data_IF_687573821694
#
_entry.id   IF_687573821694
#
_cell.length_a   1.000
_cell.length_b   1.000
_cell.length_c   1.000
_cell.angle_alpha   90.00
_cell.angle_beta   90.00
_cell.angle_gamma   90.00
#
_symmetry.space_group_name_H-M   'P 1'
#
loop_
_entity.id
_entity.type
_entity.pdbx_description
1 polymer ?
#
# COMPACT_ATOMS: atom_id res chain seq x y z
N UNK A 1 -33.26 -7.65 -19.68
CA UNK A 1 -32.19 -7.40 -18.65
C UNK A 1 -31.06 -7.05 -18.82
N UNK A 2 -31.44 -5.41 -18.58
CA UNK A 2 -29.96 -4.64 -18.75
C UNK A 2 -29.23 -4.70 -17.00
N UNK A 3 -28.11 -5.58 -17.29
CA UNK A 3 -27.90 -4.81 -15.99
C UNK A 3 -26.69 -3.96 -16.04
N UNK A 4 -27.38 -3.11 -15.09
CA UNK A 4 -25.81 -1.78 -15.46
C UNK A 4 -24.67 -2.53 -14.81
N UNK A 5 -23.82 -2.02 -15.29
CA UNK A 5 -22.33 -2.77 -14.76
C UNK A 5 -21.45 -1.69 -13.79
N UNK A 6 -22.25 -0.52 -13.15
CA UNK A 6 -21.80 0.44 -12.29
C UNK A 6 -22.24 0.79 -11.18
N UNK A 7 -22.91 -0.15 -10.06
CA UNK A 7 -22.60 -0.56 -8.76
C UNK A 7 -21.49 -0.62 -8.55
N UNK A 8 -20.48 -0.01 -8.23
CA UNK A 8 -19.20 -0.19 -7.47
C UNK A 8 -19.57 -0.86 -6.92
N UNK A 9 -18.96 -2.06 -6.45
CA UNK A 9 -19.50 -2.63 -5.04
C UNK A 9 -18.61 -2.64 -3.98
N UNK A 10 -19.08 -2.40 -2.66
CA UNK A 10 -18.65 -1.83 -1.49
C UNK A 10 -17.03 -2.52 -1.80
N UNK A 11 -15.87 -1.77 -1.09
CA UNK A 11 -14.57 -2.37 -0.57
C UNK A 11 -14.92 -3.36 0.34
N UNK A 12 -14.31 -4.97 -0.36
CA UNK A 12 -14.62 -5.95 0.70
C UNK A 12 -13.31 -6.44 1.28
N UNK A 13 -12.90 -6.80 2.59
CA UNK A 13 -11.81 -7.13 3.29
C UNK A 13 -11.67 -8.98 3.05
N UNK A 14 -10.89 -8.68 1.88
CA UNK A 14 -10.12 -10.07 1.72
C UNK A 14 -9.47 -10.98 2.24
N UNK A 15 -10.05 -12.11 3.28
CA UNK A 15 -9.65 -13.07 3.99
C UNK A 15 -8.45 -14.01 3.36
N UNK A 16 -9.14 -14.96 2.19
CA UNK A 16 -8.42 -15.36 1.05
C UNK A 16 -8.77 -14.83 -0.40
N UNK A 17 -8.37 -15.23 -1.64
CA UNK A 17 -8.64 -14.78 -3.20
C UNK A 17 -7.44 -15.51 -4.24
N UNK A 18 -8.13 -15.82 -4.98
CA UNK A 18 -7.08 -16.71 -6.16
C UNK A 18 -6.25 -16.00 -6.92
N UNK A 19 -5.58 -16.66 -7.83
CA UNK A 19 -4.26 -16.25 -8.35
C UNK A 19 -4.18 -14.95 -9.25
N UNK A 20 -5.68 -14.70 -9.78
CA UNK A 20 -6.09 -13.82 -10.87
C UNK A 20 -6.25 -12.51 -9.96
N UNK A 21 -7.13 -13.06 -8.67
CA UNK A 21 -7.37 -11.72 -7.98
C UNK A 21 -5.60 -10.99 -7.25
N UNK A 22 -5.09 -11.78 -6.81
CA UNK A 22 -3.73 -11.42 -6.45
C UNK A 22 -3.20 -10.99 -7.83
N UNK A 23 -2.94 -11.40 -9.10
CA UNK A 23 -2.53 -10.32 -9.72
C UNK A 23 -3.01 -8.95 -10.01
N UNK A 24 -3.90 -9.43 -10.05
CA UNK A 24 -4.91 -7.54 -10.12
C UNK A 24 -5.07 -7.09 -9.55
N UNK A 25 -4.72 -7.11 -7.90
CA UNK A 25 -3.85 -6.20 -6.75
C UNK A 25 -2.94 -6.22 -7.24
N UNK A 26 -1.91 -6.91 -7.54
CA UNK A 26 -0.05 -6.16 -7.64
C UNK A 26 -0.31 -5.30 -8.54
N UNK A 27 -1.14 -5.96 -10.08
CA UNK A 27 -1.15 -4.72 -10.94
C UNK A 27 -1.96 -3.24 -10.44
N UNK A 28 -2.82 -3.19 -9.68
CA UNK A 28 -3.24 -2.18 -8.91
C UNK A 28 -2.57 -1.27 -7.90
N UNK A 29 -1.60 -2.27 -7.33
CA UNK A 29 -0.41 -1.50 -6.80
C UNK A 29 0.44 -0.27 -7.60
N UNK A 30 0.95 -1.16 -8.29
CA UNK A 30 1.74 -0.68 -9.46
C UNK A 30 1.04 0.73 -10.01
N UNK A 31 -0.27 0.52 -10.88
CA UNK A 31 -0.75 1.33 -11.35
C UNK A 31 -1.34 2.88 -10.60
N UNK A 32 -1.30 2.18 -9.35
CA UNK A 32 -2.50 3.29 -8.17
C UNK A 32 -1.69 4.30 -7.78
N UNK A 33 -0.15 4.41 -8.36
CA UNK A 33 0.93 5.01 -8.09
C UNK A 33 1.34 5.24 -6.65
N UNK A 34 1.49 4.08 -6.13
CA UNK A 34 1.49 3.86 -4.61
C UNK A 34 3.10 3.55 -4.87
N UNK A 35 3.56 3.24 -5.77
CA UNK A 35 5.12 3.03 -5.70
C UNK A 35 6.24 3.63 -5.38
N UNK A 36 5.98 5.43 -6.16
CA UNK A 36 6.72 6.38 -6.24
C UNK A 36 6.74 7.07 -4.70
N UNK A 37 5.72 7.07 -4.21
CA UNK A 37 5.92 7.45 -2.59
C UNK A 37 6.68 6.68 -1.70
N UNK A 38 6.26 5.23 -1.49
CA UNK A 38 6.84 4.53 -0.85
C UNK A 38 8.25 3.79 -0.79
N UNK A 39 9.00 3.82 0.51
CA UNK A 39 9.93 3.39 0.97
C UNK A 39 10.14 1.82 -0.02
N UNK A 40 10.91 1.27 0.22
CA UNK A 40 11.26 -0.15 -0.36
C UNK A 40 10.95 -1.22 0.51
N UNK A 41 10.41 -1.07 2.16
CA UNK A 41 9.42 -2.11 3.09
C UNK A 41 7.72 -1.39 2.54
N UNK A 42 7.64 -0.34 1.80
CA UNK A 42 6.23 -0.20 1.53
C UNK A 42 6.01 -0.86 0.64
N UNK A 43 6.64 -1.07 -0.82
CA UNK A 43 6.42 -1.77 -1.76
C UNK A 43 6.25 -2.94 -1.47
N UNK A 44 7.14 -3.99 -0.53
CA UNK A 44 7.77 -5.06 -0.49
C UNK A 44 5.88 -5.58 0.94
N UNK A 45 5.36 -4.74 1.68
CA UNK A 45 4.28 -4.76 2.22
C UNK A 45 3.08 -5.11 1.05
N UNK A 46 3.15 -4.22 0.66
CA UNK A 46 1.88 -4.19 -0.41
C UNK A 46 2.07 -5.37 -1.23
N UNK A 47 3.21 -5.81 -2.23
CA UNK A 47 3.40 -6.79 -2.79
C UNK A 47 3.51 -8.10 -2.01
N UNK A 48 3.85 -8.39 -0.47
CA UNK A 48 3.64 -9.42 0.33
C UNK A 48 2.52 -9.52 0.60
N UNK A 49 1.60 -9.15 0.75
CA UNK A 49 -0.04 -9.19 0.88
C UNK A 49 -0.77 -9.60 -0.43
N UNK A 50 -0.66 -9.02 -1.95
CA UNK A 50 -1.23 -9.12 -2.90
C UNK A 50 -1.02 -10.27 -3.10
N UNK A 51 0.71 -10.78 -3.01
CA UNK A 51 0.52 -12.19 -3.44
C UNK A 51 0.19 -13.61 -2.95
N UNK A 52 0.01 -13.28 -1.38
CA UNK A 52 0.05 -14.35 -0.47
C UNK A 52 -1.32 -15.15 -0.93
N UNK A 53 -2.20 -14.92 -1.85
CA UNK A 53 -3.38 -15.68 -1.78
C UNK A 53 -4.50 -15.26 0.09
N UNK A 54 -3.94 -15.40 0.97
CA UNK A 54 -5.30 -15.05 1.87
C UNK A 54 -4.06 -14.22 2.60
N UNK A 55 -5.23 -13.75 4.10
CA UNK A 55 -4.73 -13.03 4.80
C UNK A 55 -3.15 -13.43 5.50
N UNK A 56 -2.60 -12.30 5.66
CA UNK A 56 -1.01 -12.84 6.65
C UNK A 56 -1.34 -12.17 8.00
N UNK A 57 -0.50 -13.13 9.11
CA UNK A 57 0.01 -12.50 10.20
C UNK A 57 1.14 -11.44 9.75
N UNK A 58 0.88 -10.47 11.19
CA UNK A 58 1.79 -9.47 11.37
C UNK A 58 3.69 -10.53 11.34
N UNK A 59 3.65 -11.24 12.17
CA UNK A 59 5.05 -12.02 12.04
C UNK A 59 5.40 -12.59 10.58
N UNK A 60 4.89 -13.02 9.58
CA UNK A 60 4.78 -13.58 8.76
C UNK A 60 5.37 -12.65 7.65
N UNK A 61 4.26 -11.65 7.90
CA UNK A 61 5.04 -10.50 6.88
C UNK A 61 6.12 -9.90 7.47
N UNK A 62 6.07 -9.68 8.57
CA UNK A 62 7.39 -9.01 9.30
C UNK A 62 8.55 -9.55 8.66
N UNK A 63 8.88 -11.12 8.54
CA UNK A 63 9.63 -11.48 8.16
C UNK A 63 10.14 -11.94 6.86
N UNK A 64 9.99 -10.77 5.85
CA UNK A 64 10.35 -10.54 4.59
C UNK A 64 10.40 -8.80 4.44
N UNK A 65 10.49 -7.89 6.08
CA UNK A 65 10.71 -6.89 5.74
C UNK A 65 12.02 -6.49 5.16
N UNK A 66 12.59 -6.17 4.48
CA UNK A 66 13.99 -5.59 3.83
C UNK A 66 14.80 -4.85 5.08
N UNK A 67 14.71 -4.89 6.36
CA UNK A 67 15.20 -3.76 7.47
C UNK A 67 15.80 -4.73 8.22
N UNK A 68 16.51 -4.29 9.05
CA UNK A 68 17.09 -4.58 10.56
C UNK A 68 16.32 -4.90 11.80
N UNK A 69 16.19 -5.27 12.40
CA UNK A 69 15.38 -5.20 13.34
C UNK A 69 15.45 -4.90 15.14
N UNK A 70 14.67 -3.69 15.19
CA UNK A 70 15.04 -3.35 16.39
C UNK A 70 14.47 -3.89 17.43
N UNK A 71 15.57 -4.14 18.67
CA UNK A 71 14.93 -5.22 19.84
C UNK A 71 14.19 -6.31 19.34
N UNK A 72 14.29 -7.08 18.17
CA UNK A 72 14.24 -8.21 17.68
C UNK A 72 12.54 -8.04 16.93
N UNK A 73 11.83 -6.69 17.06
CA UNK A 73 11.08 -6.26 16.51
C UNK A 73 11.25 -5.87 14.74
N UNK A 74 10.72 -6.45 13.46
CA UNK A 74 11.25 -5.60 12.27
C UNK A 74 10.33 -4.33 12.35
N UNK A 75 9.08 -4.18 13.02
CA UNK A 75 7.90 -3.49 12.64
C UNK A 75 8.08 -1.93 13.45
N UNK A 76 9.20 -2.34 14.47
CA UNK A 76 9.91 -0.88 15.00
C UNK A 76 10.81 -0.78 14.34
N UNK A 77 11.15 -1.05 13.30
CA UNK A 77 12.56 -0.77 13.04
C UNK A 77 12.18 0.17 11.12
N UNK A 78 13.09 1.62 11.67
CA UNK A 78 13.09 2.29 10.64
C UNK A 78 12.69 1.49 9.33
N UNK A 79 11.88 2.66 8.42
CA UNK A 79 11.38 2.09 6.82
C UNK A 79 12.40 2.19 6.23
N UNK A 80 12.81 3.84 5.87
CA UNK A 80 14.31 4.62 5.28
C UNK A 80 15.62 4.04 5.58
N UNK A 81 16.22 4.07 4.59
CA UNK A 81 17.88 3.60 4.89
C UNK A 81 18.45 4.77 4.74
N UNK A 82 17.76 5.96 3.92
CA UNK A 82 18.46 6.87 3.96
C UNK A 82 17.53 8.40 3.65
N UNK A 83 17.28 8.91 4.69
CA UNK A 83 16.37 10.32 4.92
C UNK A 83 16.58 11.46 3.89
N UNK A 84 18.18 11.67 3.35
CA UNK A 84 18.49 12.97 2.95
C UNK A 84 18.30 12.58 1.38
N UNK A 85 18.40 11.62 0.61
CA UNK A 85 18.11 10.84 -0.80
C UNK A 85 16.67 10.51 -0.80
N UNK A 86 15.77 10.20 0.22
CA UNK A 86 14.44 9.97 -0.10
C UNK A 86 13.35 10.99 0.21
N UNK A 87 14.51 12.38 0.57
CA UNK A 87 13.46 13.27 1.61
C UNK A 87 12.43 13.98 0.92
N UNK A 88 12.36 13.74 -0.08
CA UNK A 88 11.01 14.07 -1.45
C UNK A 88 9.62 13.12 -0.84
N UNK A 89 10.05 12.11 -1.13
CA UNK A 89 9.29 10.78 -1.06
C UNK A 89 8.80 10.54 0.50
N UNK A 90 9.57 11.25 1.73
CA UNK A 90 9.69 11.18 2.98
C UNK A 90 8.31 12.19 3.14
N UNK A 91 8.87 13.14 2.44
CA UNK A 91 7.89 14.45 3.13
C UNK A 91 6.33 14.37 2.29
N UNK A 92 6.10 13.44 1.71
CA UNK A 92 5.30 12.90 0.08
C UNK A 92 4.26 12.16 1.70
N UNK A 93 4.72 11.09 2.37
CA UNK A 93 4.33 10.15 2.55
C UNK A 93 3.75 10.72 4.29
N UNK A 94 4.72 11.96 4.69
CA UNK A 94 4.29 12.84 6.02
C UNK A 94 2.85 13.46 5.70
N UNK A 95 2.96 13.69 4.26
CA UNK A 95 1.59 14.57 4.07
C UNK A 95 0.60 13.77 4.30
N UNK A 96 0.86 12.45 3.24
CA UNK A 96 -0.09 11.52 3.04
C UNK A 96 -1.06 11.20 4.59
N UNK A 97 0.42 11.07 5.65
CA UNK A 97 -0.24 10.41 7.14
C UNK A 97 -0.75 11.44 8.07
N UNK A 98 -0.69 12.96 7.73
CA UNK A 98 -1.14 13.97 8.22
C UNK A 98 -2.23 14.01 7.51
N UNK A 99 -2.98 13.53 6.65
CA UNK A 99 -4.41 13.75 6.12
C UNK A 99 -4.96 12.72 6.69
N UNK A 100 -4.93 11.88 7.75
CA UNK A 100 -5.15 10.88 8.21
C UNK A 100 -5.27 10.63 9.71
N UNK A 101 -4.24 12.26 10.40
CA UNK A 101 -4.00 12.64 11.53
C UNK A 101 -2.72 11.64 12.17
N UNK A 102 -2.06 10.93 11.61
CA UNK A 102 -0.66 10.10 11.81
C UNK A 102 0.34 11.15 11.87
N UNK A 103 1.12 10.65 13.04
CA UNK A 103 2.68 11.14 12.95
C UNK A 103 3.17 10.82 11.57
N UNK A 104 5.05 11.10 11.20
CA UNK A 104 5.24 11.22 10.15
C UNK A 104 5.77 9.53 10.22
N UNK A 105 6.01 9.44 9.05
CA UNK A 105 6.04 7.77 8.83
C UNK A 105 7.50 7.75 8.80
N UNK A 106 7.79 6.84 9.72
CA UNK A 106 9.87 6.26 10.12
C UNK A 106 9.46 4.89 9.96
N UNK A 107 8.48 4.22 10.55
CA UNK A 107 8.66 2.55 10.91
C UNK A 107 7.67 1.98 9.95
N UNK A 108 8.34 0.48 10.16
CA UNK A 108 7.50 -0.41 9.53
C UNK A 108 5.85 -0.22 9.78
N UNK A 109 6.01 -0.30 11.14
CA UNK A 109 4.52 0.10 11.85
C UNK A 109 3.72 1.14 10.99
N UNK A 110 4.37 2.46 10.74
CA UNK A 110 3.94 3.68 10.83
C UNK A 110 3.28 3.17 9.02
N UNK A 111 3.55 2.71 8.37
CA UNK A 111 3.62 2.45 7.33
C UNK A 111 2.09 1.43 6.39
N UNK A 112 2.37 0.07 7.92
CA UNK A 112 0.80 -0.39 8.04
C UNK A 112 0.03 0.46 8.14
N UNK A 113 -0.23 1.25 9.16
CA UNK A 113 -0.94 2.28 9.96
C UNK A 113 -1.53 3.12 9.01
N UNK A 114 -1.10 3.27 7.92
CA UNK A 114 -0.94 4.68 7.32
C UNK A 114 -1.70 3.81 5.91
N UNK A 115 -1.38 2.66 5.75
CA UNK A 115 -2.13 1.63 4.68
C UNK A 115 -3.40 1.43 5.01
N UNK A 116 -3.89 0.98 6.43
CA UNK A 116 -4.62 0.62 7.32
C UNK A 116 -6.03 1.94 6.93
N UNK A 117 -5.15 2.84 7.18
CA UNK A 117 -6.29 4.15 7.20
C UNK A 117 -6.53 4.96 5.93
N UNK A 118 -5.80 4.47 5.19
CA UNK A 118 -5.88 5.18 3.41
C UNK A 118 -7.14 3.55 3.02
N UNK A 119 -7.47 2.66 3.67
CA UNK A 119 -8.29 1.35 3.03
C UNK A 119 -7.60 0.68 2.23
N UNK A 120 -6.58 0.67 2.53
CA UNK A 120 -5.20 -0.22 1.23
C UNK A 120 -5.42 -1.32 1.82
N UNK A 121 -5.36 -1.66 3.25
CA UNK A 121 -5.00 -3.01 3.78
C UNK A 121 -6.03 -2.71 4.84
N UNK A 122 -6.90 -3.90 5.51
CA UNK A 122 -7.56 -4.10 6.41
C UNK A 122 -6.42 -4.62 7.50
N UNK A 123 -6.49 -4.45 8.95
CA UNK A 123 -5.82 -4.95 10.12
C UNK A 123 -6.67 -5.43 10.84
N UNK A 124 -6.77 -6.86 11.53
CA UNK A 124 -7.82 -6.91 12.71
C UNK A 124 -7.27 -7.85 13.36
N UNK A 125 -6.66 -7.85 14.33
CA UNK A 125 -5.69 -8.10 15.42
C UNK A 125 -4.29 -8.99 14.67
N UNK A 126 -3.78 -9.73 14.57
CA UNK A 126 -2.78 -9.56 13.96
C UNK A 126 -2.64 -10.49 12.46
N UNK A 127 -3.80 -9.93 12.00
CA UNK A 127 -4.25 -10.79 10.53
C UNK A 127 -4.36 -9.43 9.61
N UNK A 128 -3.94 -9.14 8.80
CA UNK A 128 -3.62 -8.39 7.63
C UNK A 128 -3.72 -8.84 6.70
N UNK A 129 -4.88 -7.93 5.83
CA UNK A 129 -5.21 -8.35 3.86
C UNK A 129 -5.69 -7.25 3.62
N UNK A 130 -5.91 -7.68 2.06
CA UNK A 130 -6.10 -5.90 1.24
C UNK A 130 -7.60 -5.72 1.10
N UNK A 131 -7.61 -4.53 0.52
CA UNK A 131 -9.17 -4.18 0.56
C UNK A 131 -9.61 -4.18 -0.85
N UNK A 132 -10.46 -4.67 -1.30
CA UNK A 132 -10.36 -4.93 -2.85
C UNK A 132 -11.87 -4.09 -3.24
N UNK A 133 -11.91 -3.14 -4.41
CA UNK A 133 -10.73 -3.30 -5.11
C UNK A 133 -9.59 -2.20 -4.39
N UNK A 134 -8.27 -2.74 -4.78
CA UNK A 134 -7.35 -1.45 -4.15
C UNK A 134 -7.31 -0.18 -4.31
N UNK A 135 -7.14 0.73 -3.92
CA UNK A 135 -7.37 2.27 -4.21
C UNK A 135 -6.13 2.62 -4.76
N UNK A 136 -6.08 3.15 -5.69
CA UNK A 136 -5.25 4.21 -6.01
C UNK A 136 -4.75 5.65 -5.22
N UNK A 137 -3.46 5.97 -5.26
CA UNK A 137 -3.19 7.15 -4.48
C UNK A 137 -4.19 8.07 -4.29
N UNK A 138 -4.53 8.74 -5.80
CA UNK A 138 -5.06 9.71 -6.09
C UNK A 138 -6.90 9.66 -5.75
N UNK A 139 -6.90 8.47 -5.14
CA UNK A 139 -8.26 8.33 -4.97
C UNK A 139 -9.03 8.17 -3.72
N UNK A 140 -7.72 7.98 -2.20
CA UNK A 140 -7.84 8.11 -1.07
C UNK A 140 -6.91 9.35 -0.89
N UNK A 141 -5.72 10.04 -1.31
CA UNK A 141 -5.39 11.04 -1.10
C UNK A 141 -5.74 12.58 -2.40
N UNK A 142 -5.66 13.85 -1.78
CA UNK A 142 -5.36 14.87 -2.43
C UNK A 142 -4.07 15.09 -3.39
N UNK A 143 -3.74 14.59 -4.04
CA UNK A 143 -3.09 14.66 -5.28
C UNK A 143 -2.76 16.26 -5.97
N UNK A 144 -1.24 16.34 -6.01
CA UNK A 144 -1.76 17.96 -7.03
C UNK A 144 -1.27 17.37 -8.84
N UNK A 145 -1.22 18.22 -9.45
CA UNK A 145 -1.49 18.00 -10.78
C UNK A 145 -0.05 17.53 -11.43
N UNK A 146 0.77 17.51 -10.90
CA UNK A 146 2.34 16.92 -11.23
C UNK A 146 2.20 15.30 -11.10
N UNK A 147 1.60 15.24 -9.59
CA UNK A 147 1.40 13.62 -9.08
C UNK A 147 0.55 13.19 -9.91
N UNK A 148 -0.83 13.78 -10.22
CA UNK A 148 -1.64 13.13 -10.87
C UNK A 148 -1.33 12.73 -12.81
N UNK A 149 -0.68 13.54 -13.04
CA UNK A 149 0.38 13.15 -14.09
C UNK A 149 0.55 12.18 -14.49
N UNK A 150 2.33 11.78 -13.57
CA UNK A 150 3.12 10.65 -12.97
C UNK A 150 2.37 9.39 -12.94
N UNK A 151 0.79 9.23 -11.74
CA UNK A 151 -0.28 8.33 -11.65
C UNK A 151 -0.57 8.48 -13.10
N UNK A 152 -1.24 9.03 -14.08
CA UNK A 152 -1.28 8.77 -14.96
C UNK A 152 -0.32 8.07 -16.08
N UNK A 153 0.26 8.44 -16.03
CA UNK A 153 1.79 8.06 -16.60
C UNK A 153 2.36 6.46 -16.44
N UNK A 154 2.03 6.09 -15.24
CA UNK A 154 2.27 4.70 -14.51
C UNK A 154 0.64 4.01 -14.90
N UNK A 155 -0.02 4.38 -14.73
CA UNK A 155 -1.44 3.61 -15.01
C UNK A 155 -1.19 3.28 -16.82
N UNK A 156 -0.80 4.26 -17.76
CA UNK A 156 -0.79 3.73 -19.42
C UNK A 156 0.45 2.55 -19.54
N UNK A 157 1.31 2.82 -18.42
CA UNK A 157 2.77 2.20 -18.09
C UNK A 157 2.06 0.14 -17.79
N UNK A 158 1.16 0.40 -16.99
CA UNK A 158 1.03 -1.26 -16.74
C UNK A 158 0.13 -1.99 -17.13
N UNK A 159 -0.94 -1.08 -18.45
CA UNK A 159 -2.10 -2.01 -19.38
C UNK A 159 -1.51 -2.20 -20.58
N UNK A 160 0.15 -1.89 -20.66
CA UNK A 160 0.79 -2.57 -21.80
C UNK A 160 1.95 -3.71 -21.85
N UNK A 161 2.12 -4.37 -20.70
CA UNK A 161 2.54 -5.76 -20.09
C UNK A 161 1.58 -6.71 -20.37
#
# INVERSE_FOLDING_TARGET
MTTNPDEAQPPARLTEWTPEASDRMARQHMAGGWTRALSAAGVLILGAVASRGRAVTRAELGGVLPVEPVDGDRWAAPCWFDLDEDAARVATLDRYAAAYKLGPVRTCADLLDLFAAAGVLWVDGDKIGPVAPVPGVDEVFTVDDAERAEIARLRVTSVRR
#
